data_IF_688156046005
#
_entry.id   IF_688156046005
#
_cell.length_a   1.000
_cell.length_b   1.000
_cell.length_c   1.000
_cell.angle_alpha   90.00
_cell.angle_beta   90.00
_cell.angle_gamma   90.00
#
_symmetry.space_group_name_H-M   'P 1'
#
loop_
_entity.id
_entity.type
_entity.pdbx_description
1 polymer ?
#
# COMPACT_ATOMS: atom_id res chain seq x y z
N UNK A 1 10.20 -24.10 -19.55
CA UNK A 1 10.36 -23.32 -18.74
C UNK A 1 9.66 -22.06 -19.09
N UNK A 2 8.44 -21.64 -18.65
CA UNK A 2 7.31 -20.12 -19.15
C UNK A 2 8.00 -19.67 -18.20
N UNK A 3 8.32 -18.32 -18.82
CA UNK A 3 8.59 -16.76 -18.71
C UNK A 3 7.34 -16.19 -18.61
N UNK A 4 7.02 -16.44 -17.28
CA UNK A 4 5.52 -15.87 -16.83
C UNK A 4 6.30 -14.20 -16.50
N UNK A 5 5.98 -13.24 -17.48
CA UNK A 5 5.92 -12.01 -17.72
C UNK A 5 5.27 -11.15 -16.56
N UNK A 6 5.96 -10.71 -15.59
CA UNK A 6 4.72 -9.76 -14.68
C UNK A 6 4.86 -8.59 -15.20
N UNK A 7 3.34 -8.32 -15.51
CA UNK A 7 3.33 -7.15 -15.39
C UNK A 7 3.57 -5.52 -14.74
N UNK A 8 3.78 -4.59 -15.31
CA UNK A 8 4.11 -3.42 -14.18
C UNK A 8 3.18 -3.63 -13.43
N UNK A 9 3.38 -2.86 -12.18
CA UNK A 9 3.23 -2.83 -11.10
C UNK A 9 1.50 -1.97 -11.41
N UNK A 10 0.59 -2.28 -10.62
CA UNK A 10 -0.69 -1.40 -10.70
C UNK A 10 -0.54 0.02 -10.60
N UNK A 11 -0.32 0.02 -8.87
CA UNK A 11 0.02 0.82 -8.37
C UNK A 11 1.35 1.58 -8.35
N UNK A 12 1.37 3.53 -8.62
CA UNK A 12 3.18 3.78 -8.16
C UNK A 12 2.96 4.51 -6.74
N UNK A 13 4.38 4.16 -6.78
CA UNK A 13 4.86 5.00 -5.49
C UNK A 13 4.09 6.39 -5.08
N UNK A 14 3.97 7.17 -3.92
CA UNK A 14 3.46 8.29 -3.91
C UNK A 14 1.75 8.36 -4.26
N UNK A 15 1.01 7.37 -4.65
CA UNK A 15 -0.13 6.90 -4.97
C UNK A 15 -1.28 7.01 -3.72
N UNK A 16 -2.14 7.82 -3.95
CA UNK A 16 -3.01 7.18 -2.76
C UNK A 16 -4.17 6.27 -2.82
N UNK A 17 -3.94 5.61 -2.33
CA UNK A 17 -4.88 3.94 -2.75
C UNK A 17 -6.10 3.64 -0.93
N UNK A 18 -7.36 3.26 -1.88
CA UNK A 18 -7.95 2.29 -0.95
C UNK A 18 -8.33 1.04 -0.42
N UNK A 19 -8.63 0.53 0.87
CA UNK A 19 -8.56 -0.62 1.04
C UNK A 19 -9.62 -1.01 1.97
N UNK A 20 -9.64 -2.39 2.44
CA UNK A 20 -10.90 -2.62 3.71
C UNK A 20 -9.86 -2.18 4.84
N UNK A 21 -8.99 -1.68 5.30
CA UNK A 21 -8.45 -0.84 6.43
C UNK A 21 -8.36 0.24 6.12
N UNK A 22 -8.81 0.88 5.15
CA UNK A 22 -8.58 2.47 5.29
C UNK A 22 -8.14 2.86 3.84
N UNK A 23 -7.53 4.00 3.99
CA UNK A 23 -6.24 4.89 2.95
C UNK A 23 -5.03 4.74 3.35
N UNK A 24 -4.57 4.46 2.51
CA UNK A 24 -2.75 5.43 2.24
C UNK A 24 -2.49 5.33 1.24
N UNK A 25 -0.93 5.54 1.38
CA UNK A 25 0.18 6.32 0.29
C UNK A 25 1.22 5.25 -0.24
N UNK A 26 1.08 4.27 -1.05
CA UNK A 26 2.33 3.63 -1.56
C UNK A 26 3.64 4.24 -1.28
N UNK A 27 4.28 3.64 -0.50
CA UNK A 27 5.61 3.96 -0.55
C UNK A 27 6.94 3.31 -1.30
N UNK A 28 6.10 1.72 -1.44
CA UNK A 28 7.35 1.33 -2.41
C UNK A 28 6.17 0.10 -2.77
N UNK A 29 6.87 -1.08 -3.52
CA UNK A 29 6.16 -2.10 -4.01
C UNK A 29 7.43 -3.12 -4.60
N UNK A 30 6.73 -4.64 -4.30
CA UNK A 30 7.91 -5.39 -4.83
C UNK A 30 7.03 -6.46 -5.65
N UNK A 31 7.66 -6.82 -6.56
CA UNK A 31 6.72 -8.11 -7.44
C UNK A 31 6.85 -9.46 -6.12
N UNK A 32 5.80 -10.49 -6.61
CA UNK A 32 5.11 -11.46 -5.67
C UNK A 32 4.49 -12.48 -7.07
N UNK A 33 5.10 -13.59 -6.54
CA UNK A 33 3.98 -14.73 -7.59
C UNK A 33 3.36 -13.93 -8.77
N UNK A 34 3.73 -13.53 -9.98
CA UNK A 34 3.06 -12.97 -10.73
C UNK A 34 2.13 -12.06 -10.66
N UNK A 35 2.23 -11.14 -9.65
CA UNK A 35 1.61 -10.42 -9.12
C UNK A 35 2.22 -8.70 -8.10
N UNK A 36 2.01 -8.19 -7.21
CA UNK A 36 2.65 -7.90 -6.70
C UNK A 36 2.36 -6.99 -5.41
N UNK A 37 2.82 -7.04 -4.43
CA UNK A 37 2.85 -6.60 -2.92
C UNK A 37 3.39 -5.14 -2.83
N UNK A 38 2.83 -4.11 -1.77
CA UNK A 38 2.56 -2.67 -1.55
C UNK A 38 3.25 -2.49 -0.61
N UNK A 39 3.54 -1.98 0.21
CA UNK A 39 3.89 -0.73 1.17
C UNK A 39 3.19 -0.04 1.53
N UNK A 40 2.11 0.23 1.70
CA UNK A 40 1.21 1.53 2.16
C UNK A 40 1.17 2.22 3.46
N UNK A 41 1.33 3.47 3.78
CA UNK A 41 1.87 3.87 5.14
C UNK A 41 0.41 4.87 4.85
N UNK A 42 -0.27 4.26 5.99
CA UNK A 42 -1.50 4.79 6.46
C UNK A 42 -1.18 6.16 6.98
N UNK A 43 -2.86 7.10 6.84
CA UNK A 43 -2.74 8.25 7.20
C UNK A 43 -2.58 8.25 9.03
N UNK A 44 -1.89 9.59 9.63
CA UNK A 44 -2.03 9.48 10.90
C UNK A 44 -3.37 9.37 11.78
N UNK A 45 -3.83 9.11 12.66
CA UNK A 45 -5.18 9.40 13.04
C UNK A 45 -4.69 10.93 13.63
N UNK A 46 -5.40 11.76 14.31
CA UNK A 46 -5.32 12.99 14.98
C UNK A 46 -4.83 12.56 16.58
N UNK A 47 -3.98 13.55 16.68
CA UNK A 47 -3.29 13.26 17.69
C UNK A 47 -3.90 13.13 19.16
N UNK A 48 -3.87 12.13 20.03
CA UNK A 48 -4.71 11.69 21.38
C UNK A 48 -3.94 12.45 21.97
N UNK A 49 -5.17 12.97 23.32
CA UNK A 49 -5.07 14.09 24.85
C UNK A 49 -3.61 13.32 25.42
N UNK A 50 -3.12 12.53 25.49
CA UNK A 50 -1.86 11.92 26.62
C UNK A 50 -0.52 11.96 25.32
N UNK A 51 -0.55 12.36 24.43
CA UNK A 51 0.73 12.31 23.16
C UNK A 51 0.27 10.98 22.87
N UNK A 52 1.08 10.58 21.50
CA UNK A 52 1.06 9.68 20.50
C UNK A 52 2.43 9.01 21.20
N UNK A 53 2.71 7.90 21.28
CA UNK A 53 3.94 6.87 21.06
C UNK A 53 4.58 6.14 19.70
N UNK A 54 5.04 6.33 19.33
CA UNK A 54 5.17 5.80 17.75
C UNK A 54 5.22 6.59 16.57
N UNK A 55 5.32 5.99 15.82
CA UNK A 55 5.44 7.12 13.94
C UNK A 55 3.53 6.52 13.20
N UNK A 56 3.69 6.79 11.95
CA UNK A 56 2.95 6.09 10.88
C UNK A 56 2.72 4.65 11.10
N UNK A 57 2.09 3.69 10.61
CA UNK A 57 1.89 2.40 10.50
C UNK A 57 1.95 2.35 8.93
N UNK A 58 2.99 1.65 8.61
CA UNK A 58 2.98 0.59 6.86
C UNK A 58 2.61 -0.26 6.91
N UNK A 59 1.30 -0.80 6.81
CA UNK A 59 0.58 -2.28 5.91
C UNK A 59 1.50 -2.28 4.72
N UNK A 60 1.51 -4.44 4.76
CA UNK A 60 2.08 -4.87 3.59
C UNK A 60 0.55 -5.35 2.90
N UNK A 61 0.66 -4.95 1.41
CA UNK A 61 -1.02 -5.33 0.97
C UNK A 61 -0.33 -6.34 -0.13
N UNK A 62 -1.08 -7.21 -0.44
CA UNK A 62 -1.36 -8.12 -1.73
C UNK A 62 -1.85 -6.73 -2.75
N UNK A 63 -1.61 -7.12 -4.06
CA UNK A 63 -2.24 -6.21 -5.72
C UNK A 63 -3.94 -6.30 -5.05
N UNK A 64 -4.32 -7.42 -4.68
CA UNK A 64 -5.76 -7.74 -5.12
C UNK A 64 -6.45 -6.99 -3.47
N UNK A 65 -5.87 -6.56 -2.57
CA UNK A 65 -6.53 -6.43 -1.62
C UNK A 65 -6.66 -4.63 -1.68
N UNK A 66 -5.81 -3.70 -2.66
CA UNK A 66 -6.31 -2.64 -3.14
C UNK A 66 -7.60 -2.32 -4.31
N UNK A 67 -8.37 -1.85 -3.57
CA UNK A 67 -9.80 -1.67 -4.27
C UNK A 67 -9.75 -0.89 -5.13
N UNK A 68 -8.85 0.60 -5.17
CA UNK A 68 -8.93 1.46 -5.84
C UNK A 68 -7.84 2.41 -5.57
N UNK A 69 -7.81 3.77 -6.47
CA UNK A 69 -6.42 4.73 -6.26
C UNK A 69 -7.01 5.95 -6.77
N UNK A 70 -7.08 7.20 -6.08
CA UNK A 70 -7.01 8.75 -6.49
C UNK A 70 -6.11 8.38 -7.63
N UNK A 71 -6.47 9.11 -8.71
CA UNK A 71 -5.76 9.39 -10.21
C UNK A 71 -4.92 10.98 -9.81
#
# INVERSE_FOLDING_TARGET
>A
MRFNIISGPKYDKNQTVFFIGGVGTIKNYKPDSNTWNYAVEMEMGPEPYFGRIGNETTVLLHEADITGALI
#
